data_IF_077379887551
#
_entry.id   IF_077379887551
#
_cell.length_a   1.000
_cell.length_b   1.000
_cell.length_c   1.000
_cell.angle_alpha   90.00
_cell.angle_beta   90.00
_cell.angle_gamma   90.00
#
_symmetry.space_group_name_H-M   'P 1'
#
loop_
_entity.id
_entity.type
_entity.pdbx_description
1 polymer ?
#
# COMPACT_ATOMS: atom_id res chain seq x y z
N UNK A 1 37.59 -41.10 61.93
CA UNK A 1 36.83 -41.00 60.63
C UNK A 1 36.34 -40.47 60.69
N UNK A 2 36.53 -38.88 59.83
CA UNK A 2 35.30 -38.04 59.51
C UNK A 2 34.74 -38.17 58.59
N UNK A 3 33.47 -38.80 58.14
CA UNK A 3 32.69 -38.42 57.11
C UNK A 3 32.04 -37.03 56.47
N UNK A 4 33.00 -36.31 55.50
CA UNK A 4 32.59 -34.89 54.97
C UNK A 4 31.15 -35.29 54.06
N UNK A 5 30.07 -35.04 54.71
CA UNK A 5 28.78 -35.21 53.69
C UNK A 5 29.26 -33.73 52.29
N UNK A 6 29.32 -34.17 51.02
CA UNK A 6 29.17 -33.11 50.06
C UNK A 6 27.70 -32.66 49.80
N UNK A 7 27.69 -31.74 49.92
CA UNK A 7 25.57 -31.32 49.42
C UNK A 7 25.89 -30.69 48.38
N UNK A 8 25.59 -31.32 47.29
CA UNK A 8 25.32 -31.43 45.61
C UNK A 8 23.97 -30.11 45.25
N UNK A 9 24.57 -28.34 45.36
CA UNK A 9 23.72 -27.51 44.86
C UNK A 9 23.59 -28.17 43.53
N UNK A 10 22.44 -28.59 42.84
CA UNK A 10 21.46 -28.34 41.71
C UNK A 10 21.22 -26.60 41.50
N UNK A 11 22.17 -26.11 40.44
CA UNK A 11 21.29 -24.82 39.76
C UNK A 11 20.49 -25.37 39.18
N UNK A 12 19.28 -25.26 38.81
CA UNK A 12 18.11 -25.45 37.94
C UNK A 12 18.71 -24.45 37.14
N UNK A 13 19.74 -24.07 36.24
CA UNK A 13 19.28 -23.44 35.04
C UNK A 13 18.13 -22.90 34.79
N UNK A 14 16.72 -21.99 34.94
CA UNK A 14 16.31 -21.60 33.91
C UNK A 14 16.95 -21.11 32.61
N UNK A 15 16.52 -21.95 31.82
CA UNK A 15 16.82 -21.19 30.48
C UNK A 15 15.74 -20.75 29.76
N UNK A 16 15.95 -19.03 30.04
CA UNK A 16 14.79 -18.31 29.57
C UNK A 16 15.17 -18.96 28.02
N UNK A 17 13.57 -19.25 27.78
CA UNK A 17 13.63 -19.54 26.47
C UNK A 17 14.11 -18.35 25.19
N UNK A 18 14.94 -18.00 24.53
CA UNK A 18 15.28 -17.06 23.25
C UNK A 18 14.01 -16.68 22.67
N UNK A 19 13.84 -14.97 22.81
CA UNK A 19 13.07 -14.57 22.38
C UNK A 19 12.53 -14.51 20.76
N UNK A 20 12.11 -15.75 20.30
CA UNK A 20 11.66 -15.37 18.09
C UNK A 20 11.24 -14.07 18.29
N UNK A 21 11.84 -13.61 17.61
CA UNK A 21 11.82 -12.33 16.46
C UNK A 21 11.02 -13.36 14.94
N UNK A 22 9.36 -13.03 14.84
CA UNK A 22 8.50 -13.71 14.02
C UNK A 22 8.76 -12.73 12.93
N UNK A 23 8.85 -11.23 12.54
CA UNK A 23 8.67 -10.31 12.09
C UNK A 23 10.10 -9.32 12.13
N UNK A 24 11.23 -8.88 11.64
CA UNK A 24 11.84 -7.93 12.00
C UNK A 24 11.83 -6.73 12.11
N UNK A 25 11.70 -5.49 12.61
CA UNK A 25 11.60 -4.24 12.80
C UNK A 25 11.70 -3.53 11.02
N UNK A 26 10.77 -2.61 10.61
CA UNK A 26 10.08 -2.48 9.32
C UNK A 26 9.49 -0.89 9.74
N UNK A 27 10.17 -0.16 8.62
CA UNK A 27 9.43 1.05 8.71
C UNK A 27 8.33 1.59 8.29
N UNK A 28 7.56 2.24 8.80
CA UNK A 28 6.04 2.36 8.44
C UNK A 28 5.78 3.90 8.44
N UNK A 29 4.98 4.75 7.82
CA UNK A 29 4.69 6.26 7.21
C UNK A 29 4.26 6.62 8.70
N UNK A 30 3.91 6.28 9.35
CA UNK A 30 2.78 6.75 10.71
C UNK A 30 1.96 7.48 10.28
N UNK A 31 1.07 8.48 11.19
CA UNK A 31 0.02 9.29 11.29
C UNK A 31 0.79 10.68 10.88
N UNK A 32 0.96 10.98 9.79
CA UNK A 32 1.72 12.08 9.35
C UNK A 32 1.13 12.86 7.39
N UNK A 33 -0.59 12.78 8.00
CA UNK A 33 -0.48 13.30 6.15
C UNK A 33 0.00 14.55 5.59
N UNK A 34 0.18 15.58 6.06
CA UNK A 34 0.63 17.22 5.75
C UNK A 34 2.05 16.79 6.26
N UNK A 35 2.74 18.35 5.70
CA UNK A 35 3.88 18.58 5.93
C UNK A 35 3.80 19.58 7.35
N UNK A 36 2.81 19.33 8.62
CA UNK A 36 3.00 19.80 9.68
C UNK A 36 3.94 19.54 10.24
N UNK A 37 4.29 18.15 10.40
CA UNK A 37 5.13 16.95 11.45
C UNK A 37 5.65 16.13 10.34
N UNK A 38 6.72 15.48 10.81
CA UNK A 38 7.48 14.68 10.31
C UNK A 38 7.69 13.30 11.12
N UNK A 39 7.50 12.22 11.08
CA UNK A 39 7.67 10.51 11.58
C UNK A 39 7.70 9.82 11.40
N UNK A 40 7.92 8.85 11.80
CA UNK A 40 8.04 7.13 11.06
C UNK A 40 7.92 6.30 12.01
N UNK A 41 6.91 5.04 11.64
CA UNK A 41 7.18 4.01 12.90
C UNK A 41 8.26 3.01 12.36
N UNK A 42 8.38 2.41 13.63
CA UNK A 42 9.10 1.46 13.45
C UNK A 42 7.89 0.01 13.89
N UNK A 43 7.61 -0.88 13.01
CA UNK A 43 6.95 -1.89 13.68
C UNK A 43 8.04 -3.69 13.59
N UNK A 44 7.89 -4.12 14.76
CA UNK A 44 8.24 -5.73 14.69
C UNK A 44 7.34 -6.44 15.59
N UNK A 45 7.06 -8.05 15.26
CA UNK A 45 6.24 -9.02 15.55
C UNK A 45 7.57 -10.07 16.29
N UNK A 46 7.03 -10.88 17.46
CA UNK A 46 7.82 -11.29 18.19
C UNK A 46 6.34 -13.10 18.67
N UNK A 47 6.99 -13.80 19.23
CA UNK A 47 6.68 -14.54 19.35
C UNK A 47 5.78 -14.03 21.30
N UNK A 48 5.62 -15.02 21.87
CA UNK A 48 4.43 -14.81 23.02
C UNK A 48 5.26 -13.98 24.52
N UNK A 49 7.15 -14.33 24.20
CA UNK A 49 7.50 -13.99 25.08
C UNK A 49 8.01 -12.26 24.87
N UNK A 50 7.34 -11.70 26.24
CA UNK A 50 7.91 -10.50 25.88
C UNK A 50 9.30 -9.87 26.32
N UNK A 51 9.58 -8.97 25.29
CA UNK A 51 11.06 -8.66 25.20
C UNK A 51 11.16 -7.14 25.78
N UNK A 52 12.37 -6.60 26.33
CA UNK A 52 12.63 -5.27 26.78
C UNK A 52 13.55 -4.58 25.52
N UNK A 53 12.75 -4.23 24.41
CA UNK A 53 13.56 -3.61 23.76
C UNK A 53 13.66 -1.59 23.42
N UNK A 54 14.83 -1.92 23.29
CA UNK A 54 15.39 -0.38 23.17
C UNK A 54 15.26 0.11 21.70
N UNK A 55 14.34 1.03 21.29
CA UNK A 55 14.71 1.90 20.13
C UNK A 55 15.37 3.49 20.21
N UNK A 56 16.90 3.30 19.16
CA UNK A 56 17.33 4.68 19.07
C UNK A 56 17.23 5.15 17.90
N UNK A 57 17.81 6.42 18.22
CA UNK A 57 17.78 7.25 15.86
C UNK A 57 18.41 8.52 16.65
N UNK A 58 19.12 9.18 15.54
CA UNK A 58 19.86 9.68 15.13
C UNK A 58 19.72 10.60 13.99
N UNK A 59 19.77 11.49 13.15
CA UNK A 59 20.44 12.81 12.22
C UNK A 59 21.58 12.28 11.44
N UNK A 60 21.81 11.73 10.36
CA UNK A 60 22.46 11.40 9.78
C UNK A 60 22.24 9.76 9.63
N UNK A 61 23.97 9.62 8.70
CA UNK A 61 23.96 8.26 8.08
C UNK A 61 24.45 7.33 9.38
N UNK A 62 25.02 7.33 10.68
CA UNK A 62 25.44 6.35 11.71
C UNK A 62 25.07 6.71 12.75
N UNK A 63 25.07 5.91 13.60
CA UNK A 63 24.51 5.82 15.30
C UNK A 63 26.41 5.82 15.69
N UNK A 64 27.21 6.76 15.74
CA UNK A 64 28.21 7.27 16.24
C UNK A 64 28.26 7.60 17.58
N UNK A 65 29.40 7.20 18.76
CA UNK A 65 29.15 7.75 20.04
C UNK A 65 28.83 9.43 20.54
N UNK A 66 29.10 10.54 19.39
CA UNK A 66 29.57 11.47 19.07
C UNK A 66 28.19 12.36 18.81
N UNK A 67 27.22 11.07 18.27
CA UNK A 67 25.39 12.16 17.73
C UNK A 67 24.65 11.88 18.94
N UNK A 68 23.92 12.99 18.71
CA UNK A 68 22.87 13.22 19.54
C UNK A 68 21.58 12.23 19.43
N UNK A 69 21.74 10.71 20.32
CA UNK A 69 20.82 10.03 19.99
C UNK A 69 19.15 10.12 21.15
N UNK A 70 18.51 10.10 20.04
CA UNK A 70 17.11 10.15 20.63
C UNK A 70 16.74 9.03 20.79
N UNK A 71 15.36 8.33 21.90
CA UNK A 71 15.05 7.38 22.59
C UNK A 71 13.51 7.67 22.20
N UNK A 72 13.05 6.45 21.06
CA UNK A 72 11.56 6.05 20.88
C UNK A 72 11.01 5.19 22.50
N UNK A 73 9.77 5.38 22.28
CA UNK A 73 9.13 4.99 23.72
C UNK A 73 8.75 3.26 22.71
N UNK A 74 9.09 2.19 23.23
CA UNK A 74 8.25 0.71 22.72
C UNK A 74 6.73 0.63 23.21
N UNK A 75 6.12 0.54 22.35
CA UNK A 75 4.52 0.04 22.91
C UNK A 75 4.05 -1.26 22.52
N UNK A 76 4.09 -2.33 23.53
CA UNK A 76 3.59 -3.62 22.98
C UNK A 76 1.99 -3.78 23.05
N UNK A 77 1.55 -4.51 22.10
CA UNK A 77 0.69 -5.04 21.92
C UNK A 77 0.49 -6.65 21.88
N UNK A 78 -0.55 -7.46 22.34
CA UNK A 78 -0.65 -8.84 22.62
C UNK A 78 -1.73 -9.02 21.39
N UNK A 79 -1.39 -10.26 20.73
CA UNK A 79 -2.65 -10.30 19.69
C UNK A 79 -2.78 -12.03 20.05
N UNK A 80 -4.02 -12.36 20.18
CA UNK A 80 -4.86 -13.32 20.46
C UNK A 80 -5.15 -14.38 19.33
N UNK A 81 -4.68 -14.70 18.35
CA UNK A 81 -4.81 -15.63 17.49
C UNK A 81 -5.52 -16.95 17.32
N UNK A 82 -6.58 -17.03 17.41
CA UNK A 82 -6.72 -18.29 18.09
C UNK A 82 -6.30 -19.02 18.93
N UNK A 83 -5.20 -20.39 18.89
CA UNK A 83 -4.95 -20.65 20.33
C UNK A 83 -3.39 -20.17 20.51
N UNK A 84 -2.61 -19.05 19.20
CA UNK A 84 -1.61 -18.41 19.21
C UNK A 84 -1.82 -17.22 19.59
N UNK A 85 -0.86 -17.18 20.89
CA UNK A 85 -0.52 -15.70 21.32
C UNK A 85 0.73 -15.01 20.93
N UNK A 86 0.79 -13.92 20.48
CA UNK A 86 2.17 -13.26 19.89
C UNK A 86 2.09 -11.77 20.17
N UNK A 87 3.39 -11.37 19.99
CA UNK A 87 3.79 -9.46 20.39
C UNK A 87 3.76 -8.97 19.25
N UNK A 88 2.97 -7.62 18.94
CA UNK A 88 3.25 -6.79 17.76
C UNK A 88 3.86 -5.38 19.16
N UNK A 89 4.94 -4.93 18.68
CA UNK A 89 5.70 -4.06 18.96
C UNK A 89 5.62 -2.93 18.25
N UNK A 90 5.27 -1.62 18.78
CA UNK A 90 5.27 0.09 17.74
C UNK A 90 6.62 1.04 18.20
N UNK A 91 7.45 1.71 18.00
CA UNK A 91 8.09 2.91 18.31
C UNK A 91 8.03 3.49 17.70
N UNK A 92 7.44 5.17 18.13
CA UNK A 92 7.16 5.98 17.37
C UNK A 92 8.75 7.37 17.36
N UNK A 93 9.38 7.21 15.80
CA UNK A 93 10.36 7.84 15.61
C UNK A 93 9.96 9.51 15.98
N UNK A 94 9.09 10.17 16.28
CA UNK A 94 9.04 11.52 16.25
C UNK A 94 10.02 12.62 16.08
N UNK A 95 9.34 13.81 15.36
CA UNK A 95 10.20 15.16 15.99
C UNK A 95 11.63 15.39 14.93
N UNK A 96 11.11 14.21 13.56
CA UNK A 96 12.09 14.73 12.27
C UNK A 96 12.13 15.62 11.65
N UNK A 97 13.27 16.33 11.42
CA UNK A 97 13.20 16.81 10.42
C UNK A 97 13.04 16.60 8.58
N UNK A 98 11.91 17.01 8.00
CA UNK A 98 12.10 16.81 6.60
C UNK A 98 13.35 16.69 5.88
N UNK A 99 13.31 16.39 4.70
CA UNK A 99 14.78 16.38 3.77
C UNK A 99 16.07 15.77 4.60
N UNK A 100 15.74 15.36 5.74
CA UNK A 100 16.83 14.77 6.46
C UNK A 100 16.81 13.28 6.49
N UNK A 101 18.25 12.94 6.37
CA UNK A 101 18.39 11.25 6.71
C UNK A 101 18.52 11.06 8.10
N UNK A 102 17.78 10.25 8.32
CA UNK A 102 18.20 9.07 10.29
C UNK A 102 18.48 7.66 10.18
N UNK A 103 19.21 7.29 11.18
CA UNK A 103 19.34 5.63 11.23
C UNK A 103 18.94 5.41 12.56
N UNK A 104 18.53 4.47 12.42
CA UNK A 104 17.62 4.16 13.75
C UNK A 104 18.31 2.69 14.13
N UNK A 105 18.37 2.36 15.18
CA UNK A 105 18.67 0.90 15.87
C UNK A 105 17.62 0.60 16.98
N UNK A 106 17.21 -0.98 16.87
CA UNK A 106 16.37 -1.76 17.61
C UNK A 106 17.33 -2.57 18.50
N UNK A 107 17.64 -2.70 19.49
CA UNK A 107 18.19 -3.81 20.78
C UNK A 107 17.19 -4.23 21.53
N UNK A 108 17.54 -5.74 21.43
CA UNK A 108 17.00 -6.61 22.58
C UNK A 108 18.33 -6.50 23.84
N UNK A 109 18.16 -6.16 24.55
CA UNK A 109 19.25 -6.55 25.83
C UNK A 109 20.63 -5.79 25.43
N UNK A 110 21.17 -6.27 25.27
CA UNK A 110 22.71 -5.63 24.09
C UNK A 110 22.81 -6.41 22.62
N UNK A 111 21.87 -7.20 22.12
CA UNK A 111 22.00 -7.45 20.48
C UNK A 111 21.22 -6.72 19.85
N UNK A 112 21.95 -6.16 18.74
CA UNK A 112 21.12 -5.01 17.96
C UNK A 112 20.23 -6.28 17.42
N UNK A 113 19.18 -5.95 16.98
CA UNK A 113 18.07 -6.81 16.10
C UNK A 113 18.01 -6.18 14.86
N UNK A 114 18.40 -4.60 14.48
CA UNK A 114 18.61 -4.48 13.71
C UNK A 114 18.60 -2.95 13.84
N UNK A 115 19.19 -2.44 12.45
CA UNK A 115 19.62 -1.17 12.16
C UNK A 115 19.40 -0.59 10.68
N UNK A 116 19.44 0.53 10.45
CA UNK A 116 18.87 1.25 8.85
C UNK A 116 19.10 2.68 8.75
N UNK A 117 19.35 3.09 8.07
CA UNK A 117 18.92 4.55 7.59
C UNK A 117 17.80 4.23 6.72
N UNK A 118 16.74 5.44 6.68
CA UNK A 118 15.92 5.90 6.10
C UNK A 118 15.97 7.60 5.69
N UNK A 119 15.65 8.12 5.02
CA UNK A 119 14.93 9.47 4.25
C UNK A 119 13.62 9.77 4.79
N UNK A 120 13.54 10.84 5.89
CA UNK A 120 12.44 11.68 6.16
C UNK A 120 12.06 12.03 4.88
N UNK A 121 10.72 12.73 5.01
CA UNK A 121 9.66 12.95 3.81
C UNK A 121 10.25 14.42 3.53
N UNK A 122 10.40 14.14 1.99
CA UNK A 122 10.97 15.72 1.30
C UNK A 122 9.93 16.54 1.26
N UNK A 123 10.28 17.94 1.27
CA UNK A 123 8.65 18.70 1.26
C UNK A 123 8.99 19.16 -0.25
N UNK A 124 9.85 18.81 -1.04
CA UNK A 124 10.67 19.50 -2.55
C UNK A 124 10.40 18.74 -3.44
N UNK A 125 10.83 18.75 -4.46
CA UNK A 125 10.75 17.93 -6.11
C UNK A 125 12.10 17.96 -6.02
N UNK A 126 12.94 16.91 -6.27
CA UNK A 126 12.45 15.78 -6.99
C UNK A 126 11.56 14.74 -6.26
N UNK A 127 10.41 13.92 -6.61
CA UNK A 127 10.26 12.78 -5.88
C UNK A 127 9.74 11.73 -6.72
N UNK A 128 10.52 10.66 -6.34
CA UNK A 128 9.99 9.27 -7.03
C UNK A 128 9.93 7.96 -6.33
N UNK A 129 8.63 7.50 -6.65
CA UNK A 129 7.90 6.27 -6.17
C UNK A 129 7.77 5.33 -6.70
N UNK A 130 7.21 4.11 -6.09
CA UNK A 130 7.01 2.86 -7.01
C UNK A 130 5.42 2.45 -6.78
N UNK A 131 4.71 2.56 -7.53
CA UNK A 131 3.34 1.86 -7.68
C UNK A 131 3.18 0.16 -8.26
N UNK A 132 2.55 -0.59 -7.50
CA UNK A 132 2.59 -1.84 -7.85
C UNK A 132 1.25 -1.92 -6.74
N UNK A 133 0.39 -3.55 -7.30
CA UNK A 133 -0.64 -4.17 -7.01
C UNK A 133 -0.61 -5.65 -6.51
N UNK A 134 -1.31 -6.18 -6.23
CA UNK A 134 -1.75 -7.55 -6.43
C UNK A 134 -0.65 -8.52 -5.98
N UNK A 135 0.17 -8.48 -5.24
CA UNK A 135 1.77 -8.84 -4.73
C UNK A 135 2.13 -10.10 -4.38
N UNK A 136 1.17 -9.86 -3.03
CA UNK A 136 1.57 -10.74 -1.98
C UNK A 136 1.46 -12.74 -1.89
N UNK A 137 1.56 -12.81 -3.27
CA UNK A 137 1.61 -14.58 -3.54
C UNK A 137 2.45 -15.20 -3.48
N UNK A 138 3.52 -15.06 -2.93
CA UNK A 138 4.32 -15.28 -2.68
C UNK A 138 5.66 -16.00 -3.76
N UNK A 139 5.17 -16.04 -4.63
CA UNK A 139 5.91 -16.09 -5.96
C UNK A 139 7.30 -15.64 -6.54
N UNK A 140 7.75 -16.47 -7.11
CA UNK A 140 9.30 -15.89 -7.44
C UNK A 140 9.05 -14.55 -8.35
N UNK A 141 8.07 -13.96 -8.98
CA UNK A 141 7.67 -12.93 -9.74
C UNK A 141 7.86 -11.53 -8.77
N UNK A 142 6.65 -12.14 -7.40
CA UNK A 142 7.41 -10.79 -6.74
C UNK A 142 8.49 -10.64 -5.86
N UNK A 143 8.98 -11.55 -5.94
CA UNK A 143 10.93 -11.55 -5.42
C UNK A 143 11.03 -10.58 -6.68
N UNK A 144 11.35 -10.69 -7.85
CA UNK A 144 11.95 -10.11 -8.81
C UNK A 144 11.44 -8.92 -9.01
N UNK A 145 10.34 -8.99 -8.83
CA UNK A 145 9.56 -7.51 -8.59
C UNK A 145 10.09 -6.43 -7.47
N UNK A 146 10.51 -6.99 -6.44
CA UNK A 146 10.84 -6.33 -5.47
C UNK A 146 12.31 -6.35 -5.53
N UNK A 147 13.26 -7.12 -6.06
CA UNK A 147 14.77 -6.71 -6.29
C UNK A 147 14.74 -5.45 -6.95
N UNK A 148 14.06 -5.55 -8.06
CA UNK A 148 14.02 -4.65 -9.06
C UNK A 148 13.34 -3.05 -8.66
N UNK A 149 12.31 -2.94 -7.67
CA UNK A 149 12.04 -1.60 -7.09
C UNK A 149 13.12 -1.55 -6.10
N UNK A 150 13.66 -2.08 -4.91
CA UNK A 150 14.63 -1.99 -4.76
C UNK A 150 15.94 -1.26 -5.72
N UNK A 151 16.00 -1.58 -6.93
CA UNK A 151 17.19 -0.70 -7.73
C UNK A 151 16.60 0.40 -8.28
N UNK A 152 15.44 0.38 -7.81
CA UNK A 152 14.79 2.01 -8.41
C UNK A 152 15.31 2.90 -7.35
N UNK A 153 15.65 2.87 -5.81
CA UNK A 153 15.87 3.47 -4.93
C UNK A 153 14.63 4.54 -4.71
N UNK A 154 13.10 3.72 -5.00
CA UNK A 154 11.86 4.93 -5.07
C UNK A 154 11.93 5.16 -2.89
N UNK A 155 11.36 6.55 -2.81
CA UNK A 155 11.67 7.50 -1.67
C UNK A 155 10.30 6.93 -1.03
N UNK A 156 8.90 5.59 -1.37
CA UNK A 156 8.21 5.87 -1.03
C UNK A 156 7.60 4.64 -1.72
N UNK A 157 7.32 3.82 -1.44
CA UNK A 157 6.16 2.89 -2.23
C UNK A 157 4.92 2.56 -1.85
N UNK A 158 3.86 2.66 -3.30
CA UNK A 158 2.16 2.58 -2.89
C UNK A 158 2.02 1.11 -3.38
N UNK A 159 1.36 0.51 -2.23
CA UNK A 159 1.14 -0.70 -2.61
C UNK A 159 -0.55 -0.55 -3.29
N UNK A 160 -0.98 -1.05 -4.03
CA UNK A 160 -2.53 -0.30 -4.92
C UNK A 160 -3.46 -1.36 -4.62
N UNK A 161 -3.26 -2.44 -3.24
CA UNK A 161 -4.13 -3.48 -2.56
C UNK A 161 -3.71 -4.69 -2.84
N UNK A 162 -4.45 -5.75 -2.26
CA UNK A 162 -4.16 -6.83 -2.24
C UNK A 162 -3.03 -6.96 -1.91
N UNK A 163 -2.70 -7.59 -0.77
CA UNK A 163 -1.08 -6.70 -0.31
C UNK A 163 -0.65 -8.39 0.33
N UNK A 164 -1.99 -9.51 0.11
CA UNK A 164 -1.62 -10.99 0.72
C UNK A 164 -2.50 -11.58 -0.05
N UNK A 165 -2.20 -12.56 -0.61
CA UNK A 165 -3.27 -13.80 -1.04
C UNK A 165 -3.01 -14.98 0.02
N UNK A 166 -4.95 -15.85 -0.07
CA UNK A 166 -5.98 -15.18 -0.39
C UNK A 166 -6.70 -14.85 0.74
N UNK A 167 -6.76 -14.03 1.44
CA UNK A 167 -7.84 -14.14 2.65
C UNK A 167 -7.03 -12.66 3.15
N UNK A 168 -6.06 -12.18 3.46
CA UNK A 168 -5.56 -11.05 4.28
C UNK A 168 -5.25 -11.71 5.54
N UNK A 169 -4.80 -12.26 5.53
CA UNK A 169 -4.54 -13.38 6.91
C UNK A 169 -3.19 -12.85 7.57
N UNK A 170 -2.76 -13.23 8.62
CA UNK A 170 -1.82 -13.04 9.22
C UNK A 170 -0.75 -13.99 9.11
N UNK A 171 -1.17 -14.85 9.06
CA UNK A 171 -0.24 -15.97 7.92
C UNK A 171 0.28 -15.75 6.97
N UNK A 172 -0.35 -15.06 6.47
CA UNK A 172 -0.23 -14.70 4.83
C UNK A 172 1.19 -13.81 4.34
N UNK A 173 1.28 -12.48 5.49
CA UNK A 173 1.58 -11.62 5.93
C UNK A 173 3.29 -12.33 5.95
N UNK A 174 3.09 -13.25 7.27
CA UNK A 174 4.25 -14.12 7.03
C UNK A 174 4.74 -15.18 6.65
N UNK A 175 4.02 -15.40 5.34
CA UNK A 175 4.85 -16.19 4.69
C UNK A 175 5.25 -15.69 3.09
N UNK A 176 4.15 -14.57 3.04
CA UNK A 176 4.07 -14.03 1.50
C UNK A 176 4.76 -12.61 1.52
N UNK A 177 4.56 -12.09 2.54
CA UNK A 177 5.11 -10.40 2.23
C UNK A 177 6.18 -10.17 3.30
N UNK A 178 6.11 -10.46 4.47
CA UNK A 178 7.45 -10.09 5.24
C UNK A 178 8.87 -10.48 4.79
N UNK A 179 9.35 -11.74 4.24
CA UNK A 179 10.11 -12.26 4.07
C UNK A 179 10.68 -12.00 2.17
N UNK A 180 9.67 -11.22 1.60
CA UNK A 180 10.18 -10.90 0.36
C UNK A 180 10.63 -9.48 0.69
N UNK A 181 9.79 -8.28 0.87
CA UNK A 181 10.14 -6.94 1.30
C UNK A 181 11.43 -6.53 2.48
N UNK A 182 11.60 -7.94 3.41
CA UNK A 182 12.40 -7.42 4.51
C UNK A 182 13.63 -8.77 4.67
N UNK A 183 13.83 -9.32 3.36
CA UNK A 183 14.42 -9.94 2.60
C UNK A 183 16.14 -9.47 3.67
N UNK A 184 16.77 -10.07 3.62
CA UNK A 184 18.74 -10.06 4.47
C UNK A 184 19.36 -9.23 3.62
N UNK A 185 19.00 -10.21 2.25
CA UNK A 185 19.97 -10.08 0.92
C UNK A 185 19.00 -9.17 -0.15
N UNK A 186 19.25 -8.01 -0.85
CA UNK A 186 18.69 -7.87 -2.47
C UNK A 186 19.23 -9.09 -3.50
N UNK A 187 18.10 -9.94 -4.19
CA UNK A 187 18.38 -10.53 -5.09
C UNK A 187 17.06 -10.50 -5.89
N UNK A 188 17.02 -11.20 -7.06
CA UNK A 188 15.52 -11.70 -7.92
C UNK A 188 14.92 -12.93 -7.03
N UNK A 189 15.79 -13.96 -6.11
CA UNK A 189 15.13 -14.86 -5.86
C UNK A 189 15.13 -15.24 -4.57
N UNK A 190 15.19 -14.28 -4.02
CA UNK A 190 15.19 -13.71 -2.31
C UNK A 190 13.80 -12.36 -2.15
N UNK A 191 14.18 -11.30 -3.10
CA UNK A 191 13.32 -9.92 -2.73
C UNK A 191 14.46 -9.30 -2.20
N UNK A 192 13.95 -8.39 -1.73
CA UNK A 192 15.05 -6.58 -0.68
C UNK A 192 14.54 -5.92 0.25
N UNK A 193 15.11 -6.22 0.81
CA UNK A 193 15.13 -4.68 2.31
C UNK A 193 14.67 -3.80 2.23
N UNK A 194 13.99 -3.92 1.42
CA UNK A 194 12.92 -2.41 1.15
C UNK A 194 12.34 -1.74 2.53
N UNK A 195 11.31 -2.47 3.36
CA UNK A 195 10.88 -1.93 4.09
C UNK A 195 11.48 -1.73 5.50
N UNK A 196 12.90 -2.11 5.36
CA UNK A 196 13.92 -1.37 6.56
C UNK A 196 14.10 -0.10 6.42
N UNK A 197 13.75 0.47 4.94
CA UNK A 197 14.56 1.82 5.19
C UNK A 197 13.49 2.84 4.32
N UNK A 198 12.45 2.00 3.08
CA UNK A 198 11.43 2.61 2.84
C UNK A 198 10.31 2.65 3.24
N UNK A 199 9.16 3.80 3.45
CA UNK A 199 7.76 3.71 3.84
C UNK A 199 7.10 2.96 3.02
N UNK A 200 6.29 2.36 3.20
CA UNK A 200 4.86 1.27 2.14
C UNK A 200 4.02 2.28 2.61
N UNK A 201 3.26 2.97 1.21
CA UNK A 201 1.98 3.08 1.71
C UNK A 201 0.67 2.17 1.31
N UNK A 202 0.02 1.46 2.19
CA UNK A 202 -0.41 0.27 1.63
C UNK A 202 -2.01 0.32 1.52
N UNK A 203 -2.92 -0.13 0.49
CA UNK A 203 -4.22 0.42 -0.24
C UNK A 203 -4.95 -1.19 0.63
N UNK A 204 -5.77 -1.01 1.06
CA UNK A 204 -7.22 -2.17 1.09
C UNK A 204 -7.38 -2.59 -0.27
N UNK A 205 -6.96 -3.95 -0.58
CA UNK A 205 -8.02 -4.26 -1.26
C UNK A 205 -9.00 -5.93 -1.02
N UNK A 206 -9.58 -5.99 -2.35
CA UNK A 206 -10.78 -7.22 -1.73
C UNK A 206 -10.58 -8.04 -0.93
N UNK A 207 -8.72 -8.95 -1.23
CA UNK A 207 -8.49 -10.27 -0.35
C UNK A 207 -7.95 -9.66 0.88
N UNK A 208 -7.40 -8.74 1.22
CA UNK A 208 -7.51 -8.26 2.41
C UNK A 208 -8.57 -8.03 3.09
N UNK A 209 -9.92 -7.47 2.78
CA UNK A 209 -10.41 -7.63 3.28
C UNK A 209 -11.81 -9.21 3.45
N UNK A 210 -11.56 -9.81 3.03
CA UNK A 210 -12.13 -10.86 2.40
C UNK A 210 -12.88 -11.89 4.15
N UNK A 211 -11.69 -12.17 4.61
CA UNK A 211 -11.68 -13.17 6.22
C UNK A 211 -12.37 -11.72 7.35
N UNK A 212 -13.21 -11.85 7.59
CA UNK A 212 -13.77 -10.84 7.74
C UNK A 212 -14.59 -11.69 9.60
N UNK A 213 -14.80 -12.85 9.40
CA UNK A 213 -15.72 -13.53 10.80
C UNK A 213 -14.25 -14.09 11.50
N UNK A 214 -13.95 -13.30 12.78
CA UNK A 214 -12.97 -13.65 13.65
C UNK A 214 -13.13 -14.68 14.36
N UNK A 215 -14.61 -15.46 14.08
CA UNK A 215 -14.26 -16.62 15.19
C UNK A 215 -14.00 -17.48 14.26
N UNK A 216 -14.34 -17.44 13.23
CA UNK A 216 -13.84 -18.69 12.09
C UNK A 216 -12.45 -18.27 11.83
N UNK A 217 -12.49 -17.50 11.31
CA UNK A 217 -10.55 -17.11 10.71
C UNK A 217 -9.96 -15.96 11.84
N UNK A 218 -9.63 -16.09 12.96
CA UNK A 218 -9.15 -15.20 14.00
C UNK A 218 -7.66 -14.53 13.36
N UNK A 219 -6.84 -14.81 12.38
CA UNK A 219 -6.12 -14.22 12.10
C UNK A 219 -6.44 -13.28 10.45
N UNK A 220 -8.05 -13.15 10.20
CA UNK A 220 -8.37 -12.19 9.29
C UNK A 220 -7.85 -10.85 9.61
N UNK A 221 -8.45 -9.83 8.28
CA UNK A 221 -7.78 -8.52 8.61
C UNK A 221 -6.87 -7.82 9.41
N UNK A 222 -5.26 -9.03 8.78
CA UNK A 222 -4.17 -8.37 9.29
C UNK A 222 -3.58 -6.90 8.63
N UNK A 223 -4.14 -6.88 8.01
CA UNK A 223 -3.89 -5.02 7.35
C UNK A 223 -4.09 -4.18 8.12
N UNK A 224 -4.81 -4.58 9.47
CA UNK A 224 -5.30 -3.19 10.57
C UNK A 224 -4.47 -3.57 11.81
N UNK A 225 -3.54 -4.70 11.99
CA UNK A 225 -2.54 -4.82 12.43
C UNK A 225 -1.43 -4.69 12.16
N UNK A 226 -1.14 -4.48 11.20
CA UNK A 226 0.42 -4.62 10.21
C UNK A 226 1.24 -3.28 9.65
N UNK A 227 -0.05 -2.24 9.82
CA UNK A 227 -0.22 -1.10 9.23
C UNK A 227 -0.23 0.20 10.16
N UNK A 228 0.39 1.24 9.99
CA UNK A 228 0.52 2.43 10.33
C UNK A 228 0.77 3.74 9.24
N UNK A 229 -0.34 4.00 9.13
CA UNK A 229 -0.51 5.13 8.08
C UNK A 229 -1.70 6.09 8.47
N UNK A 230 -1.89 7.49 7.47
CA UNK A 230 -2.64 8.31 7.69
C UNK A 230 -3.61 8.56 8.02
N UNK A 231 -4.26 9.10 9.15
CA UNK A 231 -5.82 8.70 9.79
C UNK A 231 -6.98 9.89 9.63
N UNK A 232 -6.52 10.51 8.29
CA UNK A 232 -7.66 11.39 8.25
C UNK A 232 -8.47 11.34 7.44
N UNK A 233 -8.33 10.30 6.61
CA UNK A 233 -9.75 10.06 6.11
C UNK A 233 -10.43 9.56 6.52
N UNK A 234 -11.94 9.62 6.28
CA UNK A 234 -13.61 9.79 7.19
C UNK A 234 -13.95 7.66 7.11
N UNK A 235 -14.23 8.02 8.54
CA UNK A 235 -15.38 6.52 8.42
C UNK A 235 -16.47 6.66 8.35
N UNK A 236 -16.91 6.10 7.03
CA UNK A 236 -17.98 5.47 6.49
C UNK A 236 -19.19 4.71 7.03
N UNK A 237 -20.33 4.18 6.24
CA UNK A 237 -21.20 3.31 6.96
C UNK A 237 -20.89 2.14 6.11
N UNK A 238 -20.71 2.46 5.29
CA UNK A 238 -20.02 1.33 3.78
C UNK A 238 -18.49 1.10 4.25
N UNK A 239 -18.60 0.39 4.94
CA UNK A 239 -17.16 -0.35 5.34
C UNK A 239 -16.95 -1.59 5.67
N UNK A 240 -15.76 -2.20 5.37
CA UNK A 240 -15.38 -3.31 6.14
C UNK A 240 -16.22 -3.65 7.73
N UNK A 241 -16.40 -4.96 7.61
CA UNK A 241 -17.13 -4.99 9.22
C UNK A 241 -16.79 -6.19 9.75
N UNK A 242 -16.03 -5.88 10.74
CA UNK A 242 -15.12 -7.17 11.58
C UNK A 242 -16.45 -8.06 11.84
N UNK A 243 -16.85 -9.54 11.73
CA UNK A 243 -17.64 -9.66 12.39
C UNK A 243 -17.72 -11.56 13.01
N UNK A 244 -18.47 -11.91 14.21
CA UNK A 244 -18.04 -12.80 15.19
C UNK A 244 -18.76 -12.49 16.34
N UNK A 245 -18.27 -13.36 17.75
CA UNK A 245 -18.47 -12.71 18.70
C UNK A 245 -18.75 -11.38 18.79
N UNK A 246 -19.28 -10.75 20.04
CA UNK A 246 -19.29 -9.32 20.67
C UNK A 246 -17.66 -8.96 21.01
N UNK A 247 -17.15 -10.39 22.09
CA UNK A 247 -15.85 -10.39 22.57
C UNK A 247 -14.65 -10.36 21.80
N UNK A 248 -14.63 -10.87 20.51
CA UNK A 248 -13.54 -11.24 19.65
C UNK A 248 -13.49 -9.96 18.82
N UNK A 249 -14.62 -9.49 18.25
CA UNK A 249 -14.42 -7.86 17.37
C UNK A 249 -14.16 -6.91 18.77
N UNK A 250 -14.35 -6.90 19.60
CA UNK A 250 -13.66 -6.11 20.56
C UNK A 250 -12.21 -6.18 21.06
N UNK A 251 -11.92 -7.52 21.39
CA UNK A 251 -10.59 -7.45 21.23
C UNK A 251 -9.36 -7.38 20.09
N UNK A 252 -10.16 -7.77 19.19
CA UNK A 252 -9.52 -7.02 17.50
C UNK A 252 -9.22 -5.48 17.29
N UNK A 253 -10.51 -4.91 17.79
CA UNK A 253 -10.76 -3.48 17.70
C UNK A 253 -9.60 -2.62 18.63
N UNK A 254 -9.37 -3.39 20.21
CA UNK A 254 -8.59 -2.65 20.62
C UNK A 254 -6.85 -3.14 20.35
N UNK A 255 -7.01 -4.35 19.99
CA UNK A 255 -5.47 -4.94 19.66
C UNK A 255 -5.42 -3.98 18.20
N UNK A 256 -6.12 -3.31 16.84
CA UNK A 256 -5.64 -2.49 16.35
C UNK A 256 -5.18 -0.92 16.93
N UNK A 257 -6.06 -0.41 18.06
CA UNK A 257 -5.54 0.50 18.60
C UNK A 257 -6.08 1.75 17.47
N UNK A 258 -7.40 1.84 17.27
CA UNK A 258 -7.80 2.83 16.39
C UNK A 258 -7.55 2.71 14.81
N UNK A 259 -6.61 2.24 14.58
CA UNK A 259 -6.32 1.95 13.08
C UNK A 259 -7.49 1.08 12.43
N UNK A 260 -8.02 0.22 12.58
CA UNK A 260 -9.61 -0.39 12.09
C UNK A 260 -10.88 0.89 12.85
N UNK A 261 -11.97 1.24 11.60
CA UNK A 261 -11.50 0.85 10.23
C UNK A 261 -10.77 1.70 9.34
N UNK A 262 -10.41 2.96 10.05
CA UNK A 262 -9.73 4.11 9.64
C UNK A 262 -8.72 4.10 8.39
N UNK A 263 -7.64 2.92 8.76
CA UNK A 263 -6.60 2.99 7.61
C UNK A 263 -7.26 2.81 6.42
N UNK A 264 -8.77 2.54 5.97
CA UNK A 264 -9.48 2.11 4.80
C UNK A 264 -9.00 3.27 3.80
N UNK A 265 -9.35 4.23 4.52
CA UNK A 265 -9.41 5.46 3.49
C UNK A 265 -8.31 7.08 3.97
N UNK A 266 -7.71 7.30 3.20
CA UNK A 266 -6.19 7.62 3.93
C UNK A 266 -5.89 9.43 2.70
N UNK A 267 -5.24 9.83 3.00
CA UNK A 267 -4.23 10.99 1.98
C UNK A 267 -3.12 11.35 2.94
N UNK A 268 -2.32 11.93 1.60
CA UNK A 268 -0.13 12.36 2.11
C UNK A 268 -0.13 13.35 1.52
N UNK A 269 0.62 14.27 1.83
CA UNK A 269 1.50 14.77 0.81
C UNK A 269 2.99 14.43 0.59
N UNK A 270 3.78 14.33 -0.52
CA UNK A 270 5.28 13.82 -0.05
C UNK A 270 5.87 14.68 -1.20
N UNK A 271 6.73 15.22 -1.28
CA UNK A 271 7.43 16.16 -2.15
C UNK A 271 6.16 17.13 -2.72
N UNK A 272 6.19 16.99 -4.14
CA UNK A 272 5.09 18.07 -4.71
C UNK A 272 3.92 17.08 -4.94
N UNK A 273 3.42 16.02 -4.67
CA UNK A 273 2.75 15.41 -4.99
C UNK A 273 1.42 14.95 -3.92
N UNK A 274 0.12 15.38 -4.07
CA UNK A 274 -0.72 15.06 -3.18
C UNK A 274 -1.09 13.08 -3.47
N UNK A 275 -1.36 12.19 -2.66
CA UNK A 275 -1.76 11.32 -2.79
C UNK A 275 -3.24 11.30 -2.36
N UNK A 276 -4.72 10.70 -2.11
CA UNK A 276 -5.31 10.43 -2.07
C UNK A 276 -5.77 8.64 -2.35
N UNK A 277 -6.22 8.08 -1.00
CA UNK A 277 -5.87 6.65 -1.47
C UNK A 277 -7.55 6.24 -0.92
N UNK A 278 -8.07 5.49 -1.51
CA UNK A 278 -9.38 5.52 -0.78
C UNK A 278 -10.01 3.92 -0.97
N UNK A 279 -10.87 3.18 -0.44
CA UNK A 279 -11.48 1.59 -0.47
C UNK A 279 -11.96 1.53 -1.67
N UNK A 280 -12.27 1.06 -2.20
CA UNK A 280 -12.83 0.44 -3.69
C UNK A 280 -13.75 -0.82 -3.15
N UNK A 281 -13.64 -1.77 -2.45
CA UNK A 281 -14.16 -2.85 -2.23
C UNK A 281 -15.86 -2.33 -2.79
N UNK A 282 -16.27 -3.75 -2.71
CA UNK A 282 -17.76 -3.83 -3.19
C UNK A 282 -18.82 -3.40 -2.09
N UNK A 283 -18.75 -3.20 -0.90
CA UNK A 283 -19.18 -2.90 0.03
C UNK A 283 -19.05 -1.20 0.24
N UNK A 284 -18.11 -0.52 -0.47
CA UNK A 284 -17.73 0.68 -0.44
C UNK A 284 -19.29 1.76 -1.28
N UNK A 285 -19.64 2.85 -1.03
CA UNK A 285 -20.22 3.44 -1.83
C UNK A 285 -19.46 4.90 -2.06
N UNK A 286 -18.88 4.74 -3.57
CA UNK A 286 -17.52 6.05 -3.75
C UNK A 286 -18.33 7.36 -3.55
N UNK A 287 -19.88 7.40 -3.41
CA UNK A 287 -20.67 8.81 -3.58
C UNK A 287 -20.81 8.91 -2.21
N UNK A 288 -21.17 8.44 -1.22
CA UNK A 288 -20.71 8.37 0.39
C UNK A 288 -20.96 10.11 0.45
N UNK A 289 -20.93 10.95 1.15
CA UNK A 289 -21.46 12.40 1.54
C UNK A 289 -20.25 12.61 2.49
N UNK A 290 -19.89 12.31 3.32
CA UNK A 290 -18.58 11.85 3.88
C UNK A 290 -17.33 11.78 3.52
N UNK A 291 -16.97 10.84 2.66
CA UNK A 291 -16.55 10.80 1.54
C UNK A 291 -16.37 12.10 0.88
N UNK A 292 -17.00 12.00 -0.09
CA UNK A 292 -16.97 13.06 -0.84
C UNK A 292 -17.00 14.71 -0.37
N UNK A 293 -17.46 15.03 0.56
CA UNK A 293 -16.91 15.74 1.07
C UNK A 293 -15.73 15.98 1.50
N UNK A 294 -14.72 15.06 2.39
CA UNK A 294 -13.61 15.44 2.48
C UNK A 294 -12.77 14.64 1.35
N UNK A 295 -13.10 14.40 0.09
CA UNK A 295 -11.92 14.35 -0.97
C UNK A 295 -12.28 16.25 -1.46
N UNK A 296 -13.27 16.72 -1.63
CA UNK A 296 -13.07 18.19 -2.07
C UNK A 296 -12.55 18.92 -0.94
N UNK A 297 -12.78 18.72 0.53
CA UNK A 297 -11.61 19.88 1.42
C UNK A 297 -9.90 19.35 1.28
N UNK A 298 -9.80 18.07 0.74
CA UNK A 298 -8.28 17.22 1.10
C UNK A 298 -7.52 17.47 0.02
N UNK A 299 -8.52 17.20 -1.56
CA UNK A 299 -7.74 17.62 -2.53
C UNK A 299 -7.96 18.90 -3.08
N UNK A 300 -8.47 19.97 -2.71
CA UNK A 300 -8.82 21.14 -3.08
C UNK A 300 -8.14 22.11 -1.75
N UNK A 301 -7.74 21.55 -0.61
CA UNK A 301 -6.78 22.23 0.25
C UNK A 301 -5.89 22.10 0.24
N UNK A 302 -4.83 20.84 -0.84
CA UNK A 302 -3.35 20.97 -1.56
C UNK A 302 -2.68 21.78 -1.96
N UNK A 303 -1.58 21.90 -2.19
CA UNK A 303 -0.89 22.74 -2.93
C UNK A 303 0.15 22.14 -3.61
N UNK A 304 0.22 20.81 -3.45
CA UNK A 304 0.88 20.02 -4.42
C UNK A 304 0.54 20.19 -6.05
N UNK A 305 1.98 20.31 -6.80
CA UNK A 305 1.53 20.42 -8.17
C UNK A 305 0.80 19.25 -8.53
N UNK A 306 1.17 17.61 -8.01
CA UNK A 306 0.19 16.60 -8.96
C UNK A 306 -0.39 15.98 -7.95
N UNK A 307 -1.78 15.56 -8.07
CA UNK A 307 -3.02 15.25 -7.60
C UNK A 307 -3.16 13.66 -7.93
N UNK A 308 -2.74 12.76 -7.22
CA UNK A 308 -3.19 11.32 -7.45
C UNK A 308 -4.48 10.73 -6.25
N UNK A 309 -5.34 9.88 -7.38
CA UNK A 309 -6.13 9.26 -6.18
C UNK A 309 -5.83 7.86 -6.52
N UNK A 310 -5.86 6.86 -5.95
CA UNK A 310 -5.43 5.86 -5.61
C UNK A 310 -6.82 4.66 -5.11
N UNK A 311 -6.97 3.72 -5.58
CA UNK A 311 -7.70 3.05 -5.38
C UNK A 311 -7.75 1.59 -5.76
N UNK A 312 -7.93 0.24 -5.29
CA UNK A 312 -7.77 -0.94 -5.81
C UNK A 312 -8.34 -1.35 -6.85
N UNK A 313 -9.52 -1.40 -7.16
CA UNK A 313 -10.69 -1.89 -8.15
C UNK A 313 -10.82 -0.55 -8.93
N UNK A 314 -10.14 -0.95 -10.60
CA UNK A 314 -10.02 0.30 -11.22
C UNK A 314 -11.61 0.05 -11.70
N UNK A 315 -11.98 1.31 -12.31
CA UNK A 315 -13.17 1.43 -13.16
C UNK A 315 -13.12 1.63 -14.56
N UNK A 316 -11.95 2.02 -15.20
CA UNK A 316 -11.70 1.87 -16.17
C UNK A 316 -10.54 0.64 -16.55
N UNK A 317 -11.18 -0.45 -17.10
CA UNK A 317 -10.39 -2.06 -17.24
C UNK A 317 -10.82 -2.48 -18.58
N UNK A 318 -9.99 -2.75 -19.30
CA UNK A 318 -10.13 -3.46 -20.50
C UNK A 318 -9.73 -4.81 -21.04
N UNK A 319 -9.23 -5.47 -19.72
CA UNK A 319 -9.33 -7.00 -19.29
C UNK A 319 -10.68 -7.36 -19.19
N UNK A 320 -10.89 -8.75 -19.40
CA UNK A 320 -12.11 -9.64 -19.43
C UNK A 320 -12.61 -9.98 -17.81
N UNK A 321 -11.14 -10.32 -17.27
CA UNK A 321 -11.12 -9.82 -15.43
C UNK A 321 -11.75 -8.99 -15.06
N UNK A 322 -12.59 -9.08 -14.56
CA UNK A 322 -13.34 -8.33 -13.36
C UNK A 322 -13.71 -6.66 -14.24
N UNK A 323 -13.99 -7.10 -15.56
CA UNK A 323 -14.29 -5.77 -16.59
C UNK A 323 -15.74 -4.63 -16.06
N UNK A 324 -16.70 -6.05 -15.41
CA UNK A 324 -18.23 -5.31 -14.84
C UNK A 324 -18.10 -4.59 -14.24
N UNK A 325 -16.97 -4.76 -12.92
CA UNK A 325 -16.97 -3.60 -11.97
C UNK A 325 -16.42 -2.22 -12.41
N UNK A 326 -17.36 -1.56 -12.32
CA UNK A 326 -17.19 -0.08 -13.01
C UNK A 326 -17.40 0.78 -11.63
N UNK A 327 -18.03 0.67 -10.72
CA UNK A 327 -18.81 1.42 -10.19
C UNK A 327 -17.77 2.65 -9.62
N UNK A 328 -16.57 2.57 -9.23
CA UNK A 328 -15.81 3.50 -9.44
C UNK A 328 -15.66 5.01 -10.08
N UNK A 329 -15.86 4.66 -11.42
CA UNK A 329 -16.35 5.42 -12.72
C UNK A 329 -17.24 6.57 -12.15
N UNK A 330 -18.31 6.28 -11.15
CA UNK A 330 -19.64 7.48 -10.57
C UNK A 330 -18.19 8.94 -10.17
N UNK A 331 -17.26 8.23 -9.52
CA UNK A 331 -16.00 9.28 -9.30
C UNK A 331 -15.64 10.38 -10.14
N UNK A 332 -15.35 10.24 -11.21
CA UNK A 332 -14.60 10.60 -12.56
C UNK A 332 -15.15 12.36 -12.20
N UNK A 333 -16.66 12.54 -12.74
CA UNK A 333 -16.76 14.43 -12.64
C UNK A 333 -16.56 14.96 -10.99
N UNK A 334 -16.24 14.12 -10.01
CA UNK A 334 -15.94 14.65 -8.99
C UNK A 334 -13.82 15.00 -9.13
N UNK A 335 -13.55 13.95 -9.56
CA UNK A 335 -11.74 13.89 -9.57
C UNK A 335 -11.67 15.24 -10.67
N UNK A 336 -12.43 15.14 -11.89
CA UNK A 336 -12.04 16.16 -13.07
C UNK A 336 -12.48 17.29 -12.25
N UNK A 337 -13.11 17.67 -11.40
CA UNK A 337 -13.10 18.98 -10.97
C UNK A 337 -12.58 19.49 -9.90
N UNK A 338 -11.99 18.20 -9.11
CA UNK A 338 -10.75 18.11 -8.02
C UNK A 338 -9.38 18.77 -8.94
N UNK A 339 -9.67 18.78 -10.13
CA UNK A 339 -7.95 18.69 -11.03
C UNK A 339 -7.19 17.41 -10.62
N UNK A 340 -7.58 16.24 -10.42
CA UNK A 340 -7.00 14.92 -10.13
C UNK A 340 -6.29 14.84 -12.40
N UNK A 341 -5.10 14.43 -11.46
CA UNK A 341 -4.01 14.19 -12.86
C UNK A 341 -3.96 12.80 -13.49
N UNK A 342 -3.79 12.21 -12.39
CA UNK A 342 -4.17 10.82 -12.38
C UNK A 342 -4.25 9.78 -11.01
N UNK A 343 -5.36 8.35 -11.39
CA UNK A 343 -5.52 7.13 -11.00
C UNK A 343 -4.97 6.43 -11.09
N UNK A 344 -4.79 5.46 -9.67
CA UNK A 344 -3.95 4.15 -9.74
C UNK A 344 -4.16 3.52 -8.84
N UNK A 345 -4.28 2.13 -9.87
CA UNK A 345 -5.48 1.32 -9.24
C UNK A 345 -4.34 -0.54 -9.53
N UNK A 346 -4.99 -1.48 -8.65
CA UNK A 346 -4.58 -2.78 -8.85
C UNK A 346 -5.47 -3.57 -9.15
N UNK A 347 -6.10 -4.92 -8.71
CA UNK A 347 -6.90 -5.92 -8.69
C UNK A 347 -6.60 -6.84 -10.26
N UNK A 348 -6.91 -6.81 -11.38
CA UNK A 348 -6.03 -6.86 -12.76
C UNK A 348 -5.32 -7.09 -12.87
N UNK A 349 -4.92 -8.42 -12.75
CA UNK A 349 -3.60 -8.57 -12.50
C UNK A 349 -2.65 -8.23 -14.02
N UNK A 350 -2.30 -7.08 -14.50
CA UNK A 350 -2.03 -6.98 -15.95
C UNK A 350 -1.34 -5.36 -15.49
N UNK A 351 -0.88 -5.00 -16.62
CA UNK A 351 -0.74 -3.42 -16.65
C UNK A 351 -1.57 -2.67 -17.75
N UNK A 352 -1.94 -1.65 -17.49
CA UNK A 352 -3.40 -0.73 -18.64
C UNK A 352 -2.49 0.69 -18.32
N UNK A 353 -2.61 1.16 -19.58
CA UNK A 353 -3.08 2.92 -19.46
C UNK A 353 -4.10 3.19 -20.47
N UNK A 354 -4.71 4.18 -20.00
CA UNK A 354 -5.70 5.11 -20.76
C UNK A 354 -5.16 5.86 -21.24
N UNK A 355 -5.58 6.68 -22.63
CA UNK A 355 -5.98 8.08 -23.07
C UNK A 355 -5.98 8.77 -21.91
N UNK A 356 -5.85 10.03 -21.99
CA UNK A 356 -6.70 11.01 -20.92
C UNK A 356 -7.92 10.90 -20.97
N UNK A 357 -8.58 10.44 -20.09
CA UNK A 357 -9.98 10.92 -20.36
C UNK A 357 -10.97 11.60 -19.53
N UNK A 358 -12.17 11.96 -20.04
CA UNK A 358 -13.54 12.52 -18.84
C UNK A 358 -14.38 11.84 -18.88
N UNK A 359 -15.01 11.45 -17.75
CA UNK A 359 -16.52 10.18 -18.03
C UNK A 359 -17.49 10.98 -17.42
N UNK A 360 -18.60 11.02 -17.80
CA UNK A 360 -19.86 11.52 -17.75
C UNK A 360 -20.68 10.73 -17.22
N UNK A 361 -21.19 10.01 -16.15
CA UNK A 361 -22.01 8.97 -15.65
C UNK A 361 -23.54 8.95 -16.39
N UNK A 362 -24.26 8.60 -16.56
CA UNK A 362 -25.25 8.14 -17.22
C UNK A 362 -26.39 8.17 -15.74
N UNK A 363 -27.45 9.53 -16.08
CA UNK A 363 -28.45 9.76 -15.50
C UNK A 363 -29.68 8.76 -15.82
N UNK A 364 -30.74 8.06 -15.12
CA UNK A 364 -32.05 7.51 -15.27
C UNK A 364 -32.89 8.82 -15.88
N UNK A 365 -33.97 8.40 -16.76
CA UNK A 365 -34.86 9.86 -17.36
C UNK A 365 -35.03 10.54 -16.23
N UNK A 366 -35.36 10.32 -15.02
CA UNK A 366 -35.40 11.41 -13.76
C UNK A 366 -34.85 12.09 -13.65
N UNK A 367 -33.43 11.69 -13.56
CA UNK A 367 -31.84 12.11 -13.27
C UNK A 367 -31.52 12.59 -11.89
N UNK A 368 -32.30 11.50 -11.25
CA UNK A 368 -31.96 11.12 -9.67
C UNK A 368 -31.39 10.07 -9.72
N UNK A 369 -31.13 9.24 -10.34
CA UNK A 369 -30.13 7.97 -10.53
C UNK A 369 -29.72 7.43 -11.15
N UNK A 370 -27.55 7.02 -11.10
CA UNK A 370 -27.05 6.68 -12.23
C UNK A 370 -27.62 5.53 -12.57
N UNK A 371 -27.33 5.25 -14.10
CA UNK A 371 -27.82 3.80 -14.56
C UNK A 371 -26.45 3.00 -14.21
N UNK A 372 -26.62 1.85 -13.41
CA UNK A 372 -26.14 0.94 -13.00
C UNK A 372 -26.34 -0.39 -13.03
N UNK A 373 -25.30 -1.26 -14.18
CA UNK A 373 -26.22 -3.03 -14.18
C UNK A 373 -26.35 -3.45 -13.30
N UNK A 374 -27.15 -4.80 -13.34
CA UNK A 374 -27.17 -5.72 -12.20
C UNK A 374 -25.73 -5.97 -11.30
N UNK A 375 -24.47 -6.62 -12.81
CA UNK A 375 -23.36 -6.31 -13.03
C UNK A 375 -22.44 -5.66 -12.08
N UNK A 376 -22.79 -4.31 -12.05
CA UNK A 376 -21.75 -2.84 -11.48
C UNK A 376 -21.21 -2.09 -12.94
N UNK A 377 -22.03 -2.79 -14.20
CA UNK A 377 -21.66 -1.75 -15.58
C UNK A 377 -22.11 -0.13 -14.83
N UNK A 378 -21.38 0.64 -15.15
CA UNK A 378 -21.69 2.02 -15.32
C UNK A 378 -22.07 2.93 -16.64
N UNK A 379 -23.10 2.85 -17.11
CA UNK A 379 -23.16 3.57 -18.29
C UNK A 379 -22.85 5.31 -18.51
N UNK A 380 -22.50 5.41 -19.11
CA UNK A 380 -22.09 7.19 -19.82
C UNK A 380 -20.82 7.85 -21.36
N UNK A 381 -20.57 8.54 -20.92
CA UNK A 381 -19.88 9.48 -22.00
C UNK A 381 -18.77 9.47 -21.72
N UNK A 382 -17.84 9.12 -23.06
CA UNK A 382 -16.65 9.37 -22.88
C UNK A 382 -16.35 10.27 -23.55
N UNK A 383 -15.31 11.10 -23.19
CA UNK A 383 -14.73 12.43 -23.87
C UNK A 383 -13.01 11.84 -23.63
N UNK A 384 -12.54 11.58 -24.79
CA UNK A 384 -11.34 10.72 -24.81
C UNK A 384 -10.10 12.51 -25.72
N UNK A 385 -8.67 12.02 -24.69
CA UNK A 385 -7.88 13.27 -25.19
C UNK A 385 -6.59 12.14 -26.18
N UNK A 386 -7.18 12.32 -27.94
CA UNK A 386 -6.44 11.48 -28.51
C UNK A 386 -5.40 12.23 -29.45
N UNK A 387 -4.82 13.17 -28.87
CA UNK A 387 -3.75 13.97 -29.38
C UNK A 387 -2.93 13.59 -28.41
N UNK A 388 -3.09 13.30 -27.18
CA UNK A 388 -1.77 12.88 -26.08
C UNK A 388 -1.30 11.47 -26.28
N UNK A 389 0.13 11.61 -26.61
CA UNK A 389 0.81 10.98 -26.99
C UNK A 389 1.87 10.34 -25.80
N UNK A 390 2.19 11.09 -24.64
CA UNK A 390 2.87 11.81 -23.65
C UNK A 390 4.38 11.58 -24.29
N UNK A 391 5.13 11.85 -25.14
CA UNK A 391 6.40 12.16 -26.35
C UNK A 391 6.28 13.37 -26.82
N UNK A 392 5.72 13.95 -27.63
CA UNK A 392 5.68 15.25 -27.97
C UNK A 392 4.31 16.19 -27.30
N UNK A 393 3.39 15.40 -27.36
CA UNK A 393 2.10 15.86 -26.73
C UNK A 393 1.75 15.91 -25.33
N UNK A 394 2.71 16.15 -24.32
CA UNK A 394 2.72 15.73 -23.12
C UNK A 394 1.50 16.30 -22.05
N UNK A 395 0.78 17.71 -22.14
CA UNK A 395 -0.06 18.22 -21.83
C UNK A 395 -1.29 17.47 -21.79
N UNK A 396 -1.99 16.60 -20.79
CA UNK A 396 -3.27 16.07 -21.04
C UNK A 396 -4.96 16.68 -21.25
N UNK A 397 -5.55 16.54 -21.49
CA UNK A 397 -7.30 16.92 -21.24
C UNK A 397 -8.01 15.94 -20.58
N UNK A 398 -7.70 15.81 -19.60
CA UNK A 398 -7.85 14.67 -18.79
C UNK A 398 -7.63 13.93 -17.94
N UNK A 399 -7.97 12.43 -17.25
CA UNK A 399 -7.25 12.23 -15.84
C UNK A 399 -6.67 11.17 -16.73
N UNK A 400 -5.29 10.55 -16.53
CA UNK A 400 -4.91 9.16 -16.91
C UNK A 400 -5.30 7.88 -15.82
N UNK A 401 -5.69 7.04 -16.39
CA UNK A 401 -6.38 5.96 -15.28
C UNK A 401 -4.99 5.10 -15.84
N UNK A 402 -4.09 4.25 -14.39
CA UNK A 402 -3.45 3.77 -14.77
C UNK A 402 -3.50 2.16 -13.58
N UNK A 403 -3.59 0.84 -14.70
CA UNK A 403 -3.54 -0.42 -13.46
C UNK A 403 -2.61 -0.93 -13.49
N UNK A 404 -1.81 -1.20 -12.55
CA UNK A 404 -0.94 -1.56 -12.10
C UNK A 404 -0.57 -2.95 -11.02
N UNK A 405 -1.61 -3.91 -11.47
CA UNK A 405 -1.70 -4.92 -10.58
C UNK A 405 -1.09 -6.23 -11.20
N UNK A 406 0.17 -6.02 -11.67
CA UNK A 406 1.23 -7.43 -12.11
C UNK A 406 2.03 -7.99 -11.27
N UNK A 407 2.09 -7.10 -9.59
CA UNK A 407 3.22 -6.77 -8.78
C UNK A 407 3.35 -8.83 -8.20
N UNK A 408 3.12 -9.59 -8.41
CA UNK A 408 3.40 -11.03 -8.26
C UNK A 408 2.39 -11.81 -8.50
N UNK A 409 1.28 -11.95 -8.02
CA UNK A 409 0.07 -12.68 -8.46
C UNK A 409 0.33 -13.15 -9.98
N UNK A 410 -0.44 -14.21 -9.97
CA UNK A 410 -0.76 -14.86 -11.54
C UNK A 410 -1.40 -13.68 -12.52
N UNK A 411 -1.11 -13.46 -13.86
CA UNK A 411 -1.40 -12.77 -14.31
C UNK A 411 -2.55 -12.97 -15.55
N UNK A 412 -3.69 -12.50 -15.60
CA UNK A 412 -4.82 -12.77 -15.91
C UNK A 412 -5.18 -12.11 -17.92
N UNK A 413 -5.25 -13.01 -18.49
CA UNK A 413 -6.11 -12.59 -19.95
C UNK A 413 -4.73 -12.11 -20.53
N UNK A 414 -3.45 -13.07 -20.45
CA UNK A 414 -2.37 -12.91 -21.33
C UNK A 414 -2.46 -13.15 -23.04
N UNK A 415 -3.66 -13.81 -23.42
CA UNK A 415 -3.65 -13.90 -24.43
C UNK A 415 -4.11 -12.61 -25.81
N UNK A 416 -4.30 -11.51 -24.45
CA UNK A 416 -5.14 -10.13 -24.88
C UNK A 416 -3.69 -9.06 -25.37
N UNK A 417 -3.03 -9.45 -24.68
CA UNK A 417 -1.47 -8.46 -24.68
C UNK A 417 -1.39 -8.04 -25.87
N UNK A 418 -0.63 -6.76 -25.89
CA UNK A 418 -0.27 -5.49 -26.99
C UNK A 418 -1.42 -5.78 -28.16
N UNK A 419 -2.68 -6.43 -28.20
CA UNK A 419 -3.54 -6.40 -29.01
C UNK A 419 -4.49 -5.94 -29.18
N UNK A 420 -4.61 -4.90 -29.41
CA UNK A 420 -5.62 -3.95 -29.34
C UNK A 420 -7.10 -4.15 -30.05
N UNK A 421 -7.15 -5.49 -31.13
CA UNK A 421 -8.10 -5.85 -31.77
C UNK A 421 -9.09 -6.71 -30.84
N UNK A 422 -8.29 -7.26 -29.76
CA UNK A 422 -8.94 -8.14 -29.01
C UNK A 422 -9.49 -7.55 -27.56
N UNK A 423 -9.47 -6.31 -27.22
CA UNK A 423 -10.05 -5.29 -26.43
C UNK A 423 -11.68 -4.92 -26.81
N UNK A 424 -12.12 -6.25 -26.74
CA UNK A 424 -13.33 -6.25 -26.66
C UNK A 424 -13.95 -6.25 -25.79
N UNK A 425 -15.55 -5.85 -25.48
CA UNK A 425 -16.11 -6.97 -24.22
C UNK A 425 -17.22 -7.17 -24.18
N UNK A 426 -18.21 -6.91 -24.72
CA UNK A 426 -19.74 -7.08 -25.16
C UNK A 426 -20.57 -6.08 -26.45
N UNK A 427 -21.42 -6.71 -26.81
CA UNK A 427 -22.30 -6.30 -27.70
C UNK A 427 -23.39 -5.19 -27.19
N UNK A 428 -23.31 -3.78 -27.95
CA UNK A 428 -23.35 -4.13 -29.37
C UNK A 428 -22.24 -3.81 -29.33
N UNK A 429 -21.46 -2.43 -28.24
CA UNK A 429 -19.79 -1.88 -28.65
C UNK A 429 -19.05 -3.08 -27.40
N UNK A 430 -17.98 -3.85 -28.27
CA UNK A 430 -17.57 -4.51 -27.43
C UNK A 430 -16.05 -3.68 -27.44
N UNK A 431 -15.62 -2.52 -27.60
CA UNK A 431 -14.65 -2.05 -27.93
C UNK A 431 -14.72 -1.34 -26.76
N UNK A 432 -13.16 -1.37 -26.22
CA UNK A 432 -12.61 -0.50 -24.56
C UNK A 432 -11.68 1.06 -25.42
N UNK A 433 -12.42 1.91 -25.41
CA UNK A 433 -11.71 3.20 -26.72
C UNK A 433 -11.00 4.12 -26.20
N UNK A 434 -10.83 3.78 -24.81
CA UNK A 434 -10.13 4.40 -23.48
C UNK A 434 -8.46 3.76 -23.57
N UNK A 435 -8.09 2.57 -23.89
CA UNK A 435 -7.25 1.89 -23.58
C UNK A 435 -6.10 1.94 -24.45
N UNK A 436 -4.98 2.29 -24.56
CA UNK A 436 -3.71 2.83 -25.18
C UNK A 436 -2.55 1.69 -25.20
N UNK A 437 -2.32 1.32 -23.53
CA UNK A 437 -1.57 -0.01 -23.29
C UNK A 437 -2.67 -1.30 -22.78
N UNK A 438 -2.22 -2.13 -23.06
CA UNK A 438 -2.33 -3.34 -21.95
C UNK A 438 -1.50 -4.62 -22.47
N UNK A 439 -0.46 -4.59 -21.38
CA UNK A 439 0.14 -6.08 -20.82
C UNK A 439 0.20 -6.69 -19.89
N UNK A 440 -0.29 -8.15 -20.57
CA UNK A 440 -0.80 -9.48 -19.28
C UNK A 440 -0.15 -10.10 -19.15
N UNK A 441 0.90 -10.07 -20.22
CA UNK A 441 2.03 -11.43 -20.51
C UNK A 441 3.23 -11.54 -19.32
N UNK A 442 3.86 -10.39 -18.63
CA UNK A 442 4.74 -9.75 -18.00
C UNK A 442 4.24 -9.17 -17.06
N UNK A 443 5.05 -9.84 -15.29
CA UNK A 443 5.05 -9.22 -14.29
C UNK A 443 5.66 -7.61 -14.02
N UNK A 444 5.25 -6.80 -13.53
CA UNK A 444 5.54 -5.48 -13.60
C UNK A 444 5.19 -4.57 -12.70
N UNK A 445 6.00 -3.36 -12.46
CA UNK A 445 5.77 -2.08 -11.70
C UNK A 445 5.88 -1.09 -12.05
N UNK A 446 5.14 0.33 -11.84
CA UNK A 446 5.10 1.68 -12.27
C UNK A 446 5.97 2.31 -11.00
N UNK A 447 7.07 3.21 -11.89
CA UNK A 447 8.19 4.10 -11.43
C UNK A 447 7.55 5.53 -11.68
N UNK A 448 7.23 6.30 -10.87
CA UNK A 448 6.80 7.72 -10.70
C UNK A 448 7.34 8.49 -10.57
N UNK A 449 8.18 9.56 -11.40
CA UNK A 449 9.07 10.65 -11.03
C UNK A 449 8.45 12.62 -11.25
N UNK A 450 8.43 12.70 -10.48
CA UNK A 450 8.24 14.44 -10.53
C UNK A 450 8.91 14.90 -10.13
N UNK A 451 9.33 16.73 -11.01
CA UNK A 451 10.25 17.52 -10.82
C UNK A 451 9.72 18.69 -11.17
N UNK A 452 8.70 19.48 -10.16
CA UNK A 452 7.92 20.90 -10.54
C UNK A 452 6.85 20.33 -11.36
N UNK A 453 6.51 20.93 -12.08
CA UNK A 453 5.51 20.80 -13.25
C UNK A 453 5.59 19.66 -14.30
N UNK A 454 6.26 18.41 -14.27
CA UNK A 454 7.00 17.79 -15.22
C UNK A 454 6.61 16.37 -14.51
N UNK A 455 6.25 15.10 -14.92
CA UNK A 455 5.86 14.00 -14.45
C UNK A 455 6.37 13.05 -15.64
N UNK A 456 7.18 11.49 -15.06
CA UNK A 456 7.22 10.96 -16.00
C UNK A 456 7.44 9.51 -15.15
N UNK A 457 6.35 8.70 -16.24
CA UNK A 457 5.94 7.44 -15.61
C UNK A 457 6.76 6.28 -16.37
N UNK A 458 7.02 5.47 -16.02
CA UNK A 458 7.35 4.51 -16.44
C UNK A 458 6.81 3.32 -16.05
N UNK A 459 6.78 2.35 -17.28
CA UNK A 459 6.38 0.75 -16.76
C UNK A 459 7.70 -0.09 -17.06
N UNK A 460 7.86 -0.90 -15.75
CA UNK A 460 8.94 -1.77 -15.79
C UNK A 460 8.59 -3.08 -15.44
N UNK A 461 9.41 -4.13 -16.11
CA UNK A 461 9.23 -5.56 -16.10
C UNK A 461 9.97 -6.00 -15.00
N UNK A 462 9.93 -7.42 -14.78
CA UNK A 462 11.00 -7.96 -13.75
C UNK A 462 12.07 -8.30 -13.83
N UNK A 463 12.51 -7.62 -15.10
CA UNK A 463 14.14 -7.48 -15.33
C UNK A 463 14.54 -6.54 -15.43
N UNK A 464 13.91 -5.52 -14.97
CA UNK A 464 14.20 -4.01 -15.04
C UNK A 464 14.28 -3.14 -16.36
N UNK A 465 13.09 -3.87 -17.69
CA UNK A 465 13.74 -3.15 -18.99
C UNK A 465 12.30 -2.53 -19.06
N UNK A 466 12.15 -1.06 -19.27
CA UNK A 466 11.52 -0.45 -19.72
C UNK A 466 10.46 -0.73 -20.98
N UNK A 467 8.84 -0.80 -21.18
CA UNK A 467 8.47 -1.32 -21.58
C UNK A 467 6.74 -0.41 -22.19
N UNK A 468 6.66 0.75 -21.28
CA UNK A 468 5.95 2.06 -21.75
C UNK A 468 6.43 2.89 -20.60
N UNK A 469 6.43 4.16 -21.34
CA UNK A 469 7.01 5.27 -20.90
C UNK A 469 6.40 6.70 -21.25
N UNK A 470 5.44 7.34 -20.68
CA UNK A 470 5.22 8.81 -20.73
C UNK A 470 5.50 9.98 -20.13
N UNK A 471 5.65 11.26 -20.54
CA UNK A 471 5.70 12.45 -19.80
C UNK A 471 4.81 13.23 -19.82
N UNK A 472 4.53 13.69 -18.83
CA UNK A 472 3.18 14.54 -18.19
C UNK A 472 3.77 16.00 -17.88
N UNK A 473 2.87 16.91 -18.66
CA UNK A 473 3.31 18.53 -18.09
C UNK A 473 2.12 19.08 -18.05
N UNK A 474 2.12 19.97 -16.96
CA UNK A 474 1.26 21.51 -16.64
C UNK A 474 1.27 22.50 -17.11
#
# INVERSE_FOLDING_TARGET
>A
MKQLLFTCFTCLGLTAGAQGILVPPYLQPGNNPTFSKEQKVLIWHTDSIRGVFKVEFTAGNSLMSTSKISKAKVTPTTLHIGSKTTILYRATLSGLNFDAAYTYRVSLGDKIISEATFMARTKKSPTRFVVFGDCGAGTPQQKAIAYQVWQQKPQFVLVAGDNVYSSGLVREYHARFFPVYLSPEASQEKGAPLMKSIPFYLLVGNHDTQATDLDKIPDGLAFFYFNDLPLNGPVTESRVQATGKPETVKAFEKATGGRYPKLANYSFDYGNVHITCLDANVYANPLDAAMVEWMRRDISGSQADWKIVAFHQPGFNASTSHYNYQVMRLLSPLLEELGVDMVLNGHVHNYQRTVPLKFAPKKNAAGDRYVISPEGKVDGVFTLDEKFDGISQTKPNGIIYIVSGAGGAGLYDAAVSNKPELWKHEPPENWVPFTVKLVSDIHSFTVIETDGKKLRLRQLDAQGLVFDEIHVTK
#
